data_IF_418853740626
#
_entry.id   IF_418853740626
#
_cell.length_a   1.000
_cell.length_b   1.000
_cell.length_c   1.000
_cell.angle_alpha   90.00
_cell.angle_beta   90.00
_cell.angle_gamma   90.00
#
_symmetry.space_group_name_H-M   'P 1'
#
loop_
_entity.id
_entity.type
_entity.pdbx_description
1 polymer ?
#
# COMPACT_ATOMS: atom_id res chain seq x y z
N UNK A 1 6.55 -12.02 4.21
CA UNK A 1 5.72 -12.09 5.72
C UNK A 1 4.37 -12.47 5.30
N UNK A 2 3.83 -13.78 5.41
CA UNK A 2 3.03 -14.59 5.23
C UNK A 2 1.81 -13.83 6.51
N UNK A 3 2.29 -14.13 7.48
CA UNK A 3 1.00 -14.36 9.21
C UNK A 3 1.36 -12.73 8.80
N UNK A 4 1.83 -11.79 9.02
CA UNK A 4 1.92 -10.38 9.11
C UNK A 4 1.16 -9.60 8.26
N UNK A 5 1.52 -10.18 6.95
CA UNK A 5 0.58 -9.31 5.76
C UNK A 5 -0.69 -10.02 5.48
N UNK A 6 -1.29 -10.75 5.91
CA UNK A 6 -2.74 -11.36 6.19
C UNK A 6 -3.79 -10.38 6.33
N UNK A 7 -3.67 -9.44 6.93
CA UNK A 7 -5.18 -8.04 6.80
C UNK A 7 -4.55 -7.15 6.09
N UNK A 8 -3.18 -6.96 5.48
CA UNK A 8 -2.45 -5.93 4.92
C UNK A 8 -3.20 -5.81 3.54
N UNK A 9 -3.38 -4.20 3.38
CA UNK A 9 -3.47 -4.08 2.04
C UNK A 9 -2.53 -3.91 0.92
N UNK A 10 -2.54 -4.76 -0.36
CA UNK A 10 -1.49 -4.88 -1.01
C UNK A 10 -1.80 -3.43 -2.19
N UNK A 11 -0.43 -2.82 -2.46
CA UNK A 11 -0.33 -1.67 -3.41
C UNK A 11 0.71 -2.48 -4.64
N UNK A 12 0.60 -2.21 -5.28
CA UNK A 12 1.14 -2.98 -6.81
C UNK A 12 1.79 -1.64 -7.29
N UNK A 13 2.97 -1.30 -7.97
CA UNK A 13 3.22 -0.38 -8.18
C UNK A 13 4.19 -0.99 -9.72
N UNK A 14 4.04 -0.18 -11.32
CA UNK A 14 4.26 -0.50 -12.22
C UNK A 14 5.72 -0.39 -12.50
N UNK A 15 6.20 1.05 -11.52
CA UNK A 15 6.94 0.83 -11.59
C UNK A 15 8.74 0.31 -11.33
N UNK A 16 9.97 -0.04 -11.65
CA UNK A 16 10.60 -0.61 -11.55
C UNK A 16 11.92 -0.06 -10.10
N UNK A 17 12.01 -1.21 -9.54
CA UNK A 17 12.55 -0.38 -8.57
C UNK A 17 13.68 0.34 -8.51
N UNK A 18 14.58 0.82 -9.11
CA UNK A 18 15.83 1.17 -9.40
C UNK A 18 15.15 2.70 -9.82
N UNK A 19 13.82 3.03 -10.49
CA UNK A 19 13.30 4.05 -11.09
C UNK A 19 12.29 4.51 -9.11
N UNK A 20 12.09 3.48 -8.20
CA UNK A 20 11.44 4.38 -6.91
C UNK A 20 11.83 5.32 -6.22
N UNK A 21 11.27 6.16 -5.57
CA UNK A 21 11.54 7.36 -5.12
C UNK A 21 10.68 7.47 -4.10
N UNK A 22 10.81 7.79 -3.04
CA UNK A 22 10.09 8.88 -1.85
C UNK A 22 8.69 9.39 -2.16
N UNK A 23 8.26 9.94 -3.74
CA UNK A 23 7.28 10.19 -3.93
C UNK A 23 6.40 9.43 -3.97
N UNK A 24 6.78 8.52 -4.52
CA UNK A 24 6.14 7.01 -5.12
C UNK A 24 5.52 6.31 -3.85
N UNK A 25 6.56 5.97 -2.55
CA UNK A 25 6.17 5.94 -1.07
C UNK A 25 4.76 6.67 -1.07
N UNK A 26 5.33 7.98 -0.61
CA UNK A 26 4.05 8.85 -0.69
C UNK A 26 2.63 8.50 -1.28
N UNK A 27 2.89 8.56 -2.63
CA UNK A 27 1.58 8.15 -3.29
C UNK A 27 0.91 6.87 -2.97
N UNK A 28 1.58 5.49 -2.56
CA UNK A 28 1.13 4.65 -2.29
C UNK A 28 0.27 4.64 -0.81
N UNK A 29 0.95 5.54 0.12
CA UNK A 29 0.66 6.01 1.51
C UNK A 29 -0.80 6.84 1.47
N UNK A 30 -1.22 7.77 0.46
CA UNK A 30 -2.05 8.64 0.27
C UNK A 30 -3.30 7.84 -0.39
N UNK A 31 -3.13 7.00 -1.75
CA UNK A 31 -3.90 5.66 -1.47
C UNK A 31 -4.18 4.76 -0.83
N UNK A 32 -3.41 4.32 -0.02
CA UNK A 32 -4.39 3.48 1.70
C UNK A 32 -4.67 4.44 2.29
N UNK A 33 -4.76 5.90 2.81
CA UNK A 33 -5.69 6.97 3.58
C UNK A 33 -6.78 7.01 2.79
N UNK A 34 -6.78 7.02 1.88
CA UNK A 34 -8.08 7.17 0.86
C UNK A 34 -9.12 6.00 0.40
N UNK A 35 -8.82 4.83 0.38
CA UNK A 35 -9.42 4.01 0.66
C UNK A 35 -10.36 3.97 1.69
N UNK A 36 -12.06 4.25 1.31
CA UNK A 36 -13.32 3.35 2.20
C UNK A 36 -12.40 2.56 2.77
N UNK A 37 -12.00 2.20 4.23
CA UNK A 37 -12.63 0.72 5.01
C UNK A 37 -13.90 0.13 5.44
N UNK A 38 -14.17 -0.65 5.26
CA UNK A 38 -15.22 -1.98 5.08
C UNK A 38 -15.00 -1.74 5.98
N UNK A 39 -16.31 -1.49 7.22
CA UNK A 39 -16.66 -1.71 8.96
C UNK A 39 -16.74 -3.08 8.68
N UNK A 40 -15.75 -3.32 9.70
CA UNK A 40 -14.89 -4.75 10.51
C UNK A 40 -13.80 -4.98 10.00
N UNK A 41 -12.44 -4.27 9.27
CA UNK A 41 -11.63 -4.25 9.23
C UNK A 41 -10.15 -4.47 10.61
N UNK A 42 -10.05 -4.25 11.35
CA UNK A 42 -9.35 -4.53 12.74
C UNK A 42 -7.92 -5.79 12.91
#
# INVERSE_FOLDING_TARGET
>A
MLWQAAYAEYVFSDKLWPDYDRRDLWAACEEYASRHRRFGSA
#
